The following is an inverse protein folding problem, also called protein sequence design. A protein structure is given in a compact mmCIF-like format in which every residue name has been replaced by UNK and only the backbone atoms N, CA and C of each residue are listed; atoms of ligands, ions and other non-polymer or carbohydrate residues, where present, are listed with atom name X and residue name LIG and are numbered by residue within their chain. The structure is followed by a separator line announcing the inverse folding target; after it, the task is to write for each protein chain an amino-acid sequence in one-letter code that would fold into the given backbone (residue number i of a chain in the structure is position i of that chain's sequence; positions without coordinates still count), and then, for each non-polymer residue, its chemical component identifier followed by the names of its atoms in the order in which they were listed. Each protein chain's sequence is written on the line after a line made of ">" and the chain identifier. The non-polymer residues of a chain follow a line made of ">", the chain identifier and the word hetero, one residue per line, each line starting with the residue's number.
data_IF_197239802791
#
_entry.id   IF_197239802791
#
_cell.length_a   1.000
_cell.length_b   1.000
_cell.length_c   1.000
_cell.angle_alpha   90.00
_cell.angle_beta   90.00
_cell.angle_gamma   90.00
#
_symmetry.space_group_name_H-M   'P 1'
#
loop_
_entity.id
_entity.type
_entity.pdbx_description
1 polymer ?
#
# COMPACT_ATOMS: atom_id res chain seq x y z
N UNK A 1 -15.35 -26.05 -11.68
CA UNK A 1 -15.13 -25.07 -10.72
C UNK A 1 -13.93 -23.55 -11.15
N UNK A 2 -14.77 -22.26 -10.74
CA UNK A 2 -14.16 -21.06 -11.08
C UNK A 2 -13.12 -20.92 -9.88
N UNK A 3 -12.14 -19.86 -10.57
CA UNK A 3 -11.10 -19.38 -9.84
C UNK A 3 -10.05 -20.03 -9.21
N UNK A 4 -10.21 -22.03 -10.06
CA UNK A 4 -9.45 -22.93 -9.11
C UNK A 4 -7.60 -22.57 -9.43
N UNK A 5 -7.45 -21.75 -9.91
CA UNK A 5 -5.87 -21.41 -10.86
C UNK A 5 -5.19 -20.48 -9.45
N UNK A 6 -4.55 -19.34 -10.18
CA UNK A 6 -3.69 -18.82 -9.35
C UNK A 6 -4.57 -17.41 -8.86
N UNK A 7 -5.30 -16.99 -9.49
CA UNK A 7 -6.97 -16.30 -9.43
C UNK A 7 -7.47 -16.47 -8.13
N UNK A 8 -7.55 -17.80 -7.18
CA UNK A 8 -8.07 -18.05 -6.18
C UNK A 8 -7.05 -18.86 -4.87
N UNK A 9 -5.90 -18.17 -5.44
CA UNK A 9 -4.81 -18.78 -4.49
C UNK A 9 -3.97 -17.20 -4.21
N UNK A 10 -3.94 -16.23 -3.82
CA UNK A 10 -4.00 -14.60 -3.79
C UNK A 10 -3.93 -14.86 -2.49
N UNK A 11 -3.23 -13.67 -1.81
CA UNK A 11 -3.26 -13.22 -1.27
C UNK A 11 -4.20 -12.52 -0.36
N UNK A 12 -5.62 -12.59 -1.24
CA UNK A 12 -6.55 -11.46 -1.12
C UNK A 12 -6.66 -10.46 -0.70
N UNK A 13 -5.50 -9.18 -0.82
CA UNK A 13 -5.35 -8.26 -0.79
C UNK A 13 -5.48 -7.21 -2.45
N UNK A 14 -5.95 -6.08 -1.95
CA UNK A 14 -5.97 -4.76 -3.28
C UNK A 14 -4.90 -4.07 -2.78
N UNK A 15 -3.33 -4.13 -3.47
CA UNK A 15 -2.54 -3.16 -2.72
C UNK A 15 -2.18 -1.75 -3.44
N UNK A 16 -1.85 -1.03 -3.59
CA UNK A 16 -1.88 0.49 -3.71
C UNK A 16 -0.49 0.18 -5.30
N UNK A 17 0.01 -0.27 -5.03
CA UNK A 17 1.60 -0.72 -5.16
C UNK A 17 2.16 0.74 -4.85
N UNK A 18 2.24 0.89 -3.88
CA UNK A 18 3.51 1.98 -3.30
C UNK A 18 4.88 1.07 -2.59
N UNK A 19 4.82 -0.06 -3.35
CA UNK A 19 6.45 -0.77 -3.01
C UNK A 19 7.14 -0.43 -4.69
N UNK A 20 6.33 -0.18 -5.49
CA UNK A 20 7.02 -0.06 -6.36
C UNK A 20 7.30 1.79 -6.69
N UNK A 21 6.75 2.46 -6.05
CA UNK A 21 6.65 3.98 -6.21
C UNK A 21 7.98 4.64 -6.24
N UNK A 22 8.95 3.83 -5.51
CA UNK A 22 10.67 4.81 -5.84
C UNK A 22 10.82 4.08 -7.17
N UNK A 23 11.01 2.91 -7.37
CA UNK A 23 11.45 1.75 -8.38
C UNK A 23 11.43 1.77 -9.69
N UNK A 24 9.66 1.90 -9.17
CA UNK A 24 8.82 1.88 -10.91
C UNK A 24 7.13 2.43 -10.36
N UNK A 25 7.73 3.40 -10.82
CA UNK A 25 6.81 4.81 -10.43
C UNK A 25 5.42 4.58 -11.81
N UNK A 26 5.69 4.20 -12.79
CA UNK A 26 4.21 3.86 -13.67
C UNK A 26 3.42 3.10 -13.63
N UNK A 27 4.60 1.28 -12.98
CA UNK A 27 3.55 0.54 -11.84
C UNK A 27 2.71 0.68 -10.72
N UNK A 28 3.36 1.66 -9.94
CA UNK A 28 2.68 2.09 -8.94
C UNK A 28 1.30 3.15 -9.23
N UNK A 29 1.63 3.93 -10.20
CA UNK A 29 0.37 5.23 -10.88
C UNK A 29 -0.66 4.36 -11.26
N UNK A 30 -0.22 2.78 -12.44
CA UNK A 30 -1.09 1.92 -12.88
C UNK A 30 -1.75 1.20 -11.80
N UNK A 31 -1.31 0.62 -11.16
CA UNK A 31 -1.84 0.36 -9.45
C UNK A 31 -2.55 1.24 -8.93
N UNK A 32 -2.26 2.12 -8.45
CA UNK A 32 -3.38 3.07 -8.03
C UNK A 32 -5.13 3.57 -8.26
N UNK A 33 -4.42 3.78 -9.75
CA UNK A 33 -5.75 3.96 -10.85
C UNK A 33 -6.30 2.56 -10.66
N UNK A 34 -6.02 1.45 -11.14
CA UNK A 34 -6.75 0.33 -11.22
C UNK A 34 -7.55 0.20 -9.88
N UNK A 35 -6.85 0.22 -8.29
CA UNK A 35 -7.31 -0.13 -7.28
C UNK A 35 -8.41 0.83 -7.21
N UNK A 36 -8.32 1.91 -7.62
CA UNK A 36 -9.79 3.05 -7.46
C UNK A 36 -10.53 2.67 -8.12
N UNK A 37 -10.67 1.93 -9.20
CA UNK A 37 -11.51 1.73 -10.08
C UNK A 37 -12.07 0.43 -9.45
N UNK A 38 -11.76 -0.84 -9.21
CA UNK A 38 -12.05 -1.82 -8.15
C UNK A 38 -12.86 -1.64 -7.07
N UNK A 39 -12.24 -0.57 -6.32
CA UNK A 39 -13.21 0.24 -5.53
C UNK A 39 -14.40 0.57 -5.78
N UNK A 40 -14.37 1.04 -6.60
CA UNK A 40 -15.57 1.63 -7.12
C UNK A 40 -17.09 0.70 -7.51
N UNK A 41 -16.43 -0.48 -8.22
CA UNK A 41 -17.12 -1.50 -9.32
C UNK A 41 -17.63 -2.50 -8.32
N UNK A 42 -16.41 -2.86 -7.33
CA UNK A 42 -16.58 -4.23 -6.97
C UNK A 42 -16.47 -3.69 -5.46
N UNK A 43 -17.30 -2.80 -4.87
CA UNK A 43 -17.12 -2.57 -3.19
C UNK A 43 -17.76 -3.15 -2.37
N UNK A 44 -18.15 -4.31 -3.13
CA UNK A 44 -19.22 -5.43 -2.16
C UNK A 44 -17.99 -6.50 -1.22
N UNK A 45 -17.11 -6.34 -1.90
CA UNK A 45 -15.98 -7.64 -2.36
C UNK A 45 -14.75 -6.89 -1.66
N UNK A 46 -14.61 -5.38 -1.29
CA UNK A 46 -13.51 -5.00 -1.03
C UNK A 46 -13.40 -4.11 0.09
N UNK A 47 -12.99 -4.64 0.89
CA UNK A 47 -12.65 -3.77 2.31
C UNK A 47 -11.56 -2.78 2.92
N UNK A 48 -11.75 -1.42 2.43
CA UNK A 48 -10.69 -0.11 2.69
C UNK A 48 -9.88 -1.07 4.17
N UNK A 49 -9.02 -1.45 4.13
CA UNK A 49 -8.01 -1.81 5.03
C UNK A 49 -6.90 -0.82 5.04
N UNK A 50 -6.31 -0.60 4.16
CA UNK A 50 -5.18 0.47 4.36
C UNK A 50 -3.84 -0.12 4.51
N UNK A 51 -2.64 0.46 4.47
CA UNK A 51 -1.36 0.12 5.20
C UNK A 51 -0.69 0.29 5.56
N UNK A 52 0.17 0.10 6.97
CA UNK A 52 1.43 0.58 7.14
C UNK A 52 2.94 0.14 6.18
N UNK A 53 3.95 1.44 5.89
CA UNK A 53 5.11 1.36 5.62
C UNK A 53 5.99 1.50 6.75
N UNK A 54 6.71 0.69 7.27
CA UNK A 54 7.87 0.83 8.71
C UNK A 54 9.18 1.04 8.13
N UNK A 55 10.16 2.08 9.48
CA UNK A 55 10.88 2.47 9.27
C UNK A 55 11.33 1.73 10.33
N UNK A 56 12.68 0.65 10.33
CA UNK A 56 12.86 -0.35 11.02
C UNK A 56 14.38 0.54 11.45
N UNK A 57 15.12 0.67 12.99
CA UNK A 57 15.90 1.41 13.67
C UNK A 57 17.00 0.88 12.55
N UNK A 58 17.08 0.15 11.73
CA UNK A 58 18.76 -0.26 10.92
C UNK A 58 18.36 0.89 9.51
N UNK A 59 16.91 1.29 9.07
CA UNK A 59 16.72 2.31 8.11
C UNK A 59 17.40 3.38 8.00
N UNK A 60 17.45 3.92 7.00
CA UNK A 60 17.65 5.55 7.16
C UNK A 60 16.32 6.43 6.85
N UNK A 61 16.14 7.55 7.71
CA UNK A 61 15.45 8.19 8.21
C UNK A 61 15.06 9.16 6.88
N UNK A 62 16.19 9.28 6.00
CA UNK A 62 16.06 9.96 4.92
C UNK A 62 15.43 9.39 3.51
N UNK A 63 14.92 7.90 3.78
CA UNK A 63 14.47 7.08 2.98
C UNK A 63 12.97 7.33 2.95
N UNK A 64 12.40 7.75 4.58
CA UNK A 64 11.30 7.95 4.49
C UNK A 64 10.42 9.09 3.62
N UNK A 65 11.04 10.22 3.48
CA UNK A 65 10.27 11.71 2.35
C UNK A 65 10.63 11.28 1.27
N UNK A 66 11.64 10.17 0.65
CA UNK A 66 12.04 9.63 -0.71
C UNK A 66 10.53 8.81 -1.18
N UNK A 67 10.28 7.68 -0.24
CA UNK A 67 9.04 7.27 -0.24
C UNK A 67 7.78 7.76 -0.54
N UNK A 68 7.50 8.57 0.88
CA UNK A 68 6.34 9.41 0.50
C UNK A 68 6.26 10.63 -0.46
N UNK A 69 6.98 10.85 -1.20
CA UNK A 69 7.56 11.86 -2.47
C UNK A 69 6.99 11.48 -3.62
N UNK A 70 7.57 10.25 -3.68
CA UNK A 70 7.36 8.86 -4.68
C UNK A 70 5.66 8.62 -4.94
N UNK A 71 5.35 7.78 -3.58
CA UNK A 71 3.78 8.00 -3.45
C UNK A 71 3.00 9.01 -3.68
N UNK A 72 3.18 10.22 -3.35
CA UNK A 72 2.28 11.19 -4.21
C UNK A 72 2.66 11.94 -5.37
N UNK A 73 3.28 11.55 -5.88
CA UNK A 73 3.90 11.33 -7.80
C UNK A 73 3.19 10.24 -7.88
N UNK A 74 3.13 8.73 -7.56
CA UNK A 74 2.17 8.01 -7.94
C UNK A 74 0.63 8.62 -7.95
N UNK A 75 0.68 9.20 -7.27
CA UNK A 75 -1.07 9.59 -6.86
C UNK A 75 -1.88 9.07 -5.83
N UNK A 76 -0.53 7.97 -5.05
CA UNK A 76 -0.34 7.46 -3.88
C UNK A 76 -0.50 8.14 -2.65
N UNK A 77 -1.83 8.24 -1.90
CA UNK A 77 -1.81 8.73 -0.39
C UNK A 77 -1.14 8.21 0.52
N UNK A 78 0.12 8.56 0.68
CA UNK A 78 1.20 8.51 2.13
C UNK A 78 1.02 9.44 2.94
N UNK A 79 0.73 9.34 4.50
CA UNK A 79 0.90 10.33 5.55
C UNK A 79 1.43 9.54 6.46
N UNK A 80 2.56 10.35 6.84
CA UNK A 80 3.55 9.98 7.87
C UNK A 80 3.10 9.80 9.49
N UNK A 81 3.46 9.25 9.69
CA UNK A 81 2.94 8.79 11.10
C UNK A 81 4.07 8.42 12.87
N UNK A 82 3.97 8.71 13.86
CA UNK A 82 4.97 8.80 14.70
C UNK A 82 4.85 7.49 15.08
N UNK A 83 5.79 6.92 15.59
CA UNK A 83 5.75 5.71 16.06
C UNK A 83 5.13 5.35 17.23
N UNK A 84 4.75 6.20 18.00
CA UNK A 84 3.37 6.16 18.83
C UNK A 84 2.15 6.17 18.39
N UNK A 85 2.04 6.80 17.14
CA UNK A 85 0.59 6.60 16.24
C UNK A 85 0.38 5.05 15.68
N UNK A 86 2.06 4.98 15.36
CA UNK A 86 1.92 3.45 14.27
C UNK A 86 1.62 2.44 15.14
N UNK A 87 2.23 2.37 16.68
CA UNK A 87 1.79 1.36 18.06
C UNK A 87 0.37 1.14 18.25
N UNK A 88 -0.39 2.67 18.19
CA UNK A 88 -1.81 2.82 19.09
C UNK A 88 -2.62 2.39 17.81
N UNK A 89 -2.10 2.25 16.50
CA UNK A 89 -3.08 1.80 15.34
C UNK A 89 -2.69 -0.20 15.14
N UNK A 90 -1.20 -0.46 15.42
CA UNK A 90 -1.24 -2.07 15.33
C UNK A 90 -0.14 -1.85 16.37
N UNK A 91 -0.99 -2.37 17.94
CA UNK A 91 0.03 -2.46 19.23
C UNK A 91 1.41 -3.85 18.34
N UNK A 92 1.49 -4.66 17.85
CA UNK A 92 1.79 -5.67 17.72
C UNK A 92 3.06 -5.39 16.52
N UNK A 93 2.65 -3.89 15.89
CA UNK A 93 4.05 -3.79 15.03
C UNK A 93 5.30 -3.30 16.03
N UNK A 94 6.68 -4.25 14.80
CA UNK A 94 7.91 -4.15 15.49
C UNK A 94 8.78 -3.18 15.42
#
# INVERSE_FOLDING_TARGET
>A
DIATGATGRNHGLLHSGARYAVTDNESARECISENRILRRIARHCIEPTNGLFITLPEDDLAWQQTFIDACQQAGIEATPLSPQEALRREPAVN
#
